data_IF_054968536597
#
_entry.id   IF_054968536597
#
_cell.length_a   1.000
_cell.length_b   1.000
_cell.length_c   1.000
_cell.angle_alpha   90.00
_cell.angle_beta   90.00
_cell.angle_gamma   90.00
#
_symmetry.space_group_name_H-M   'P 1'
#
loop_
_entity.id
_entity.type
_entity.pdbx_description
1 polymer ?
#
# COMPACT_ATOMS: atom_id res chain seq x y z
N UNK A 1 -5.70 16.16 -0.63
CA UNK A 1 -3.98 15.50 -0.64
C UNK A 1 -3.26 14.43 -0.74
N UNK A 2 -3.53 13.89 0.69
CA UNK A 2 -2.71 12.64 0.98
C UNK A 2 -2.83 11.65 0.03
N UNK A 3 -4.30 11.61 -0.30
CA UNK A 3 -4.87 10.24 -1.41
C UNK A 3 -4.07 10.25 -2.33
N UNK A 4 -4.24 11.56 -3.13
CA UNK A 4 -3.40 11.48 -4.27
C UNK A 4 -1.60 11.20 -4.88
N UNK A 5 -1.45 11.72 -3.46
CA UNK A 5 -0.05 11.41 -3.24
C UNK A 5 0.54 10.70 -3.64
N UNK A 6 -0.17 9.35 -3.14
CA UNK A 6 -0.34 7.99 -2.72
C UNK A 6 -0.46 7.56 -3.87
N UNK A 7 -1.78 8.02 -4.59
CA UNK A 7 -1.53 6.79 -5.91
C UNK A 7 -0.86 7.43 -6.96
N UNK A 8 -0.16 8.67 -7.13
CA UNK A 8 1.08 9.25 -7.75
C UNK A 8 1.78 8.37 -7.74
N UNK A 9 2.41 7.83 -6.10
CA UNK A 9 4.00 7.34 -5.83
C UNK A 9 4.07 6.07 -6.47
N UNK A 10 2.24 5.17 -5.78
CA UNK A 10 2.39 4.06 -5.91
C UNK A 10 2.13 4.03 -7.82
N UNK A 11 1.45 4.63 -8.26
CA UNK A 11 1.07 3.99 -9.41
C UNK A 11 2.31 4.61 -10.53
N UNK A 12 3.15 5.53 -9.95
CA UNK A 12 4.12 5.70 -10.86
C UNK A 12 5.48 5.12 -10.27
N UNK A 13 5.44 4.17 -9.20
CA UNK A 13 6.44 3.57 -8.96
C UNK A 13 6.28 1.99 -9.89
N UNK A 14 4.71 1.50 -10.37
CA UNK A 14 5.10 0.66 -10.99
C UNK A 14 4.54 0.74 -12.17
N UNK A 15 4.65 1.65 -12.76
CA UNK A 15 4.88 2.42 -14.15
C UNK A 15 6.52 2.75 -14.54
N UNK A 16 7.30 3.06 -13.90
CA UNK A 16 8.24 3.32 -13.64
C UNK A 16 9.56 1.62 -13.52
N UNK A 17 8.53 1.05 -13.00
CA UNK A 17 8.80 -0.57 -13.00
C UNK A 17 9.20 -1.10 -13.84
N UNK A 18 7.96 -1.27 -14.61
CA UNK A 18 7.53 -1.80 -15.70
C UNK A 18 8.34 -1.05 -16.74
N UNK A 19 8.53 -0.32 -17.09
CA UNK A 19 9.80 0.16 -17.92
C UNK A 19 10.86 0.13 -18.13
N UNK A 20 11.28 0.10 -17.02
CA UNK A 20 12.68 -0.66 -16.04
C UNK A 20 13.07 -2.18 -16.69
N UNK A 21 12.17 -2.96 -16.16
CA UNK A 21 12.16 -4.34 -16.19
C UNK A 21 12.25 -4.40 -17.71
N UNK A 22 11.17 -3.71 -18.42
CA UNK A 22 11.17 -4.38 -19.75
C UNK A 22 12.05 -3.92 -20.74
N UNK A 23 12.69 -2.46 -20.05
CA UNK A 23 14.18 -1.98 -21.52
C UNK A 23 15.61 -2.74 -21.10
N UNK A 24 15.53 -2.91 -19.50
CA UNK A 24 16.73 -3.36 -18.86
C UNK A 24 16.82 -4.70 -18.98
N UNK A 25 15.92 -6.10 -18.93
CA UNK A 25 15.90 -7.03 -18.48
C UNK A 25 14.55 -7.81 -19.31
N UNK A 26 14.99 -7.73 -20.56
CA UNK A 26 14.02 -8.09 -21.82
C UNK A 26 14.37 -10.23 -21.77
N UNK A 27 14.80 -10.88 -20.69
CA UNK A 27 14.64 -12.43 -20.82
C UNK A 27 13.65 -12.89 -20.28
N UNK A 28 12.81 -14.02 -20.32
CA UNK A 28 11.68 -14.96 -20.04
C UNK A 28 11.70 -14.78 -18.58
N UNK A 29 13.30 -15.45 -18.33
CA UNK A 29 13.11 -15.97 -16.65
C UNK A 29 13.60 -14.87 -15.94
N UNK A 30 13.80 -13.67 -16.60
CA UNK A 30 13.45 -11.89 -15.66
C UNK A 30 12.30 -11.67 -15.29
N UNK A 31 10.97 -12.16 -15.90
CA UNK A 31 9.77 -11.77 -15.55
C UNK A 31 9.27 -12.34 -14.36
N UNK A 32 9.38 -13.47 -14.06
CA UNK A 32 9.39 -14.17 -12.88
C UNK A 32 9.95 -13.38 -11.60
N UNK A 33 11.25 -12.88 -11.55
CA UNK A 33 12.17 -12.22 -10.68
C UNK A 33 11.46 -10.97 -10.92
N UNK A 34 10.84 -10.31 -11.86
CA UNK A 34 10.18 -8.83 -11.80
C UNK A 34 8.84 -8.85 -11.19
N UNK A 35 8.03 -9.94 -11.66
CA UNK A 35 6.83 -9.71 -10.70
C UNK A 35 7.10 -10.32 -8.92
N UNK A 36 8.26 -11.01 -8.99
CA UNK A 36 8.36 -10.65 -7.03
C UNK A 36 9.30 -9.72 -6.56
N UNK A 37 9.84 -8.87 -7.28
CA UNK A 37 10.56 -7.67 -6.67
C UNK A 37 9.54 -6.89 -6.73
N UNK A 38 8.68 -6.65 -7.82
CA UNK A 38 7.37 -5.70 -7.55
C UNK A 38 6.12 -5.99 -6.32
N UNK A 39 5.95 -7.45 -5.85
CA UNK A 39 5.22 -7.60 -5.17
C UNK A 39 5.99 -7.08 -3.59
N UNK A 40 7.26 -7.73 -3.59
CA UNK A 40 8.71 -7.03 -2.14
C UNK A 40 8.12 -5.79 -2.28
N UNK A 41 8.31 -4.94 -3.64
CA UNK A 41 8.21 -3.57 -3.31
C UNK A 41 7.14 -2.83 -2.32
N UNK A 42 5.51 -3.45 -3.53
CA UNK A 42 4.20 -3.36 -2.95
C UNK A 42 4.53 -3.56 -1.43
N UNK A 43 4.68 -4.74 -0.71
CA UNK A 43 4.86 -4.92 0.60
C UNK A 43 5.83 -4.20 1.30
N UNK A 44 6.40 -3.59 1.26
CA UNK A 44 7.80 -2.85 2.13
C UNK A 44 6.80 -1.45 2.15
N UNK A 45 6.61 -0.93 1.04
CA UNK A 45 6.52 0.62 0.81
C UNK A 45 5.04 0.71 1.62
N UNK A 46 4.12 -0.56 1.24
CA UNK A 46 2.56 -0.32 1.62
C UNK A 46 2.56 -0.39 3.55
N UNK A 47 3.44 -1.14 3.63
CA UNK A 47 3.79 -1.70 5.50
C UNK A 47 4.57 -0.29 5.90
N UNK A 48 6.06 0.49 5.39
CA UNK A 48 6.52 1.28 5.94
C UNK A 48 5.70 2.52 5.92
N UNK A 49 5.01 2.96 4.59
CA UNK A 49 3.70 4.22 5.22
C UNK A 49 2.73 3.91 6.13
N UNK A 50 2.15 2.49 5.92
CA UNK A 50 1.08 2.35 7.16
C UNK A 50 1.61 2.81 8.03
N UNK A 51 2.67 1.96 8.62
CA UNK A 51 3.53 2.37 9.96
C UNK A 51 3.52 3.81 10.02
N UNK A 52 3.89 4.59 9.55
CA UNK A 52 3.94 6.13 9.31
C UNK A 52 2.68 7.06 9.60
N UNK A 53 1.76 6.25 8.96
CA UNK A 53 0.81 6.95 8.94
C UNK A 53 -0.23 6.46 10.66
N UNK A 54 -0.05 5.62 10.70
CA UNK A 54 -0.66 4.45 12.63
C UNK A 54 -0.23 5.34 13.54
N UNK A 55 1.40 5.91 13.23
CA UNK A 55 1.68 6.57 14.34
C UNK A 55 1.52 8.28 14.41
N UNK A 56 1.16 8.70 13.34
CA UNK A 56 0.54 9.99 13.26
C UNK A 56 -0.97 10.12 13.11
N UNK A 57 -1.55 8.85 13.49
CA UNK A 57 -2.80 8.91 13.44
C UNK A 57 -3.89 9.32 14.67
N UNK A 58 -4.97 9.82 14.96
CA UNK A 58 -5.29 10.13 16.26
C UNK A 58 -6.80 9.15 16.12
N UNK A 59 -7.09 8.77 15.17
CA UNK A 59 -8.40 7.78 15.21
C UNK A 59 -8.06 7.05 13.70
N UNK A 60 -7.95 5.51 14.10
CA UNK A 60 -7.73 4.38 12.95
C UNK A 60 -8.93 4.60 11.70
N UNK A 61 -9.88 4.50 12.09
CA UNK A 61 -10.68 4.08 10.81
C UNK A 61 -10.35 4.66 9.44
N UNK A 62 -10.72 6.36 9.45
CA UNK A 62 -10.31 7.08 8.59
C UNK A 62 -8.62 6.34 7.83
N UNK A 63 -7.51 5.99 8.30
CA UNK A 63 -6.42 5.64 7.86
C UNK A 63 -6.70 4.16 7.19
N UNK A 64 -7.35 3.67 7.58
CA UNK A 64 -7.48 2.09 7.19
C UNK A 64 -8.15 2.50 5.68
N UNK A 65 -9.61 3.40 5.77
CA UNK A 65 -10.56 3.38 4.26
C UNK A 65 -9.62 3.80 3.52
N UNK A 66 -8.88 5.03 3.69
CA UNK A 66 -7.45 5.43 3.16
C UNK A 66 -7.06 4.33 2.03
N UNK A 67 -6.16 3.29 3.17
CA UNK A 67 -5.56 2.25 2.34
C UNK A 67 -6.32 1.43 1.67
N UNK A 68 -7.67 1.16 1.75
CA UNK A 68 -8.26 0.01 1.40
C UNK A 68 -8.88 0.94 0.00
N UNK A 69 -8.93 2.08 -0.36
CA UNK A 69 -9.20 2.68 -1.14
C UNK A 69 -7.65 2.77 -2.69
N UNK A 70 -6.54 2.90 -1.98
CA UNK A 70 -5.30 2.85 -2.57
C UNK A 70 -5.19 1.20 -2.71
N UNK A 71 -5.52 0.05 -1.83
CA UNK A 71 -5.38 -1.29 -2.15
C UNK A 71 -6.21 -1.92 -3.75
N UNK A 72 -7.37 -1.18 -3.39
CA UNK A 72 -8.37 -1.47 -4.68
C UNK A 72 -8.04 -1.00 -6.18
N UNK A 73 -7.58 0.61 -5.86
CA UNK A 73 -6.75 1.05 -7.12
C UNK A 73 -6.10 0.26 -7.55
N UNK A 74 -4.50 -0.11 -6.78
CA UNK A 74 -3.82 -0.89 -7.29
C UNK A 74 -3.73 -1.78 -8.09
N UNK A 75 -4.82 -2.92 -7.04
CA UNK A 75 -5.35 -4.10 -7.59
C UNK A 75 -6.01 -4.34 -8.54
N UNK A 76 -6.66 -3.32 -8.96
CA UNK A 76 -7.45 -2.67 -10.46
C UNK A 76 -6.28 -2.81 -11.39
N UNK A 77 -5.56 -1.98 -11.31
CA UNK A 77 -4.70 -1.54 -12.01
C UNK A 77 -4.38 -2.61 -13.43
N UNK A 78 -3.48 -3.64 -12.71
CA UNK A 78 -3.34 -4.64 -14.12
C UNK A 78 -4.23 -4.89 -14.86
N UNK A 79 -5.71 -5.79 -14.06
CA UNK A 79 -6.60 -5.90 -14.90
C UNK A 79 -7.19 -5.12 -15.93
N UNK A 80 -7.43 -3.86 -15.91
CA UNK A 80 -7.39 -2.42 -16.60
C UNK A 80 -6.86 -2.23 -17.91
N UNK A 81 -5.31 -2.42 -17.16
CA UNK A 81 -4.44 -2.50 -17.99
C UNK A 81 -4.22 -3.40 -19.15
N UNK A 82 -4.50 -4.38 -19.31
CA UNK A 82 -4.31 -5.95 -20.12
C UNK A 82 -5.86 -6.03 -20.23
N UNK A 83 -6.46 -4.96 -19.90
CA UNK A 83 -8.37 -4.75 -21.21
C UNK A 83 -8.13 -3.73 -22.02
N UNK A 84 -7.49 -2.99 -21.65
CA UNK A 84 -6.90 -1.79 -22.57
C UNK A 84 -5.76 -1.90 -23.58
N UNK A 85 -5.09 -3.06 -23.26
CA UNK A 85 -3.85 -2.87 -24.52
C UNK A 85 -3.98 -4.35 -24.94
N UNK A 86 -4.82 -5.57 -24.44
CA UNK A 86 -4.73 -6.77 -25.02
C UNK A 86 -5.72 -7.36 -26.16
N UNK A 87 -6.86 -6.18 -26.10
CA UNK A 87 -8.52 -6.35 -26.50
C UNK A 87 -9.74 -6.59 -25.55
N UNK A 88 -10.01 -5.91 -24.96
CA UNK A 88 -11.26 -6.05 -24.49
C UNK A 88 -11.96 -7.84 -24.39
N UNK A 89 -11.31 -8.43 -24.08
CA UNK A 89 -11.58 -10.20 -23.11
C UNK A 89 -12.46 -9.82 -21.81
N UNK A 90 -14.00 -10.17 -21.98
CA UNK A 90 -14.73 -10.01 -20.91
C UNK A 90 -14.25 -11.00 -20.14
N UNK A 91 -14.04 -12.18 -20.30
CA UNK A 91 -13.56 -13.41 -19.67
C UNK A 91 -12.28 -13.42 -18.77
N UNK A 92 -11.52 -13.14 -19.77
CA UNK A 92 -9.73 -12.63 -19.01
C UNK A 92 -10.05 -11.43 -17.53
N UNK A 93 -10.71 -9.83 -18.36
CA UNK A 93 -10.88 -9.06 -17.20
C UNK A 93 -11.71 -10.26 -16.06
N UNK A 94 -12.81 -10.68 -15.98
CA UNK A 94 -13.46 -11.17 -14.72
C UNK A 94 -12.68 -12.19 -14.25
N UNK A 95 -11.74 -13.05 -15.08
CA UNK A 95 -10.86 -14.00 -14.39
C UNK A 95 -9.97 -13.11 -13.43
N UNK A 96 -9.05 -11.81 -13.97
CA UNK A 96 -8.29 -11.16 -12.89
C UNK A 96 -8.97 -10.57 -11.84
N UNK A 97 -10.46 -9.77 -12.34
CA UNK A 97 -11.00 -9.19 -10.97
C UNK A 97 -11.35 -10.26 -10.43
N UNK A 98 -11.18 -11.80 -10.03
CA UNK A 98 -11.82 -12.56 -9.65
C UNK A 98 -10.48 -12.92 -8.36
N UNK A 99 -8.94 -13.31 -9.31
CA UNK A 99 -8.06 -13.78 -8.66
C UNK A 99 -6.54 -13.03 -8.54
N UNK A 100 -6.22 -12.30 -9.47
CA UNK A 100 -5.82 -11.51 -9.41
C UNK A 100 -5.55 -9.64 -8.30
N UNK A 101 -6.84 -9.32 -9.16
CA UNK A 101 -7.23 -8.14 -8.49
C UNK A 101 -7.11 -8.40 -6.57
N UNK A 102 -8.02 -9.23 -6.11
CA UNK A 102 -7.74 -9.56 -4.75
C UNK A 102 -6.63 -9.70 -3.78
N UNK A 103 -5.85 -10.69 -4.83
CA UNK A 103 -4.31 -10.95 -4.45
C UNK A 103 -3.52 -9.78 -4.53
N UNK A 104 -3.23 -8.95 -5.25
CA UNK A 104 -2.31 -7.52 -5.55
C UNK A 104 -3.16 -6.51 -4.42
N UNK A 105 -4.65 -6.05 -3.81
CA UNK A 105 -5.10 -5.59 -4.04
C UNK A 105 -4.66 -6.20 -1.62
N UNK A 106 -4.31 -7.35 -1.57
CA UNK A 106 -4.27 -7.78 -0.31
C UNK A 106 -2.55 -7.26 -0.12
N UNK A 107 -1.38 -8.07 -1.29
CA UNK A 107 -0.72 -7.38 -1.08
C UNK A 107 -0.09 -5.82 -0.59
N UNK A 108 -1.21 -5.29 -0.88
CA UNK A 108 -1.11 -3.84 -0.44
C UNK A 108 -1.71 -3.71 0.84
N UNK A 109 -3.10 -4.09 1.31
CA UNK A 109 -3.67 -3.63 2.20
C UNK A 109 -3.23 -4.63 3.24
N UNK A 110 -3.11 -5.54 3.65
CA UNK A 110 -2.36 -6.67 4.42
C UNK A 110 -0.91 -5.89 5.17
N UNK A 111 0.06 -5.73 4.61
CA UNK A 111 0.63 -4.89 5.30
C UNK A 111 0.70 -3.71 5.45
N UNK A 112 -0.03 -2.86 4.66
CA UNK A 112 -0.18 -1.60 5.32
C UNK A 112 -1.52 -1.41 7.00
N UNK A 113 -2.21 -2.58 6.62
CA UNK A 113 -3.20 -2.66 8.00
C UNK A 113 -1.70 -3.17 9.28
N UNK A 114 -0.89 -3.96 9.05
CA UNK A 114 -0.07 -4.19 9.79
C UNK A 114 0.81 -2.91 10.89
N UNK A 115 0.83 -2.02 9.53
CA UNK A 115 2.01 -0.97 9.70
C UNK A 115 1.06 -0.12 10.44
N UNK A 116 -0.04 0.16 10.22
CA UNK A 116 -1.11 1.30 11.02
C UNK A 116 -1.06 0.80 12.27
N UNK A 117 -1.61 -0.50 12.49
CA UNK A 117 -1.48 -0.99 13.74
C UNK A 117 0.03 -0.90 14.70
N UNK A 118 0.53 -1.45 14.14
CA UNK A 118 2.12 -1.33 14.92
C UNK A 118 2.27 0.22 14.82
N UNK A 119 2.37 1.25 14.17
CA UNK A 119 2.61 3.03 14.43
C UNK A 119 1.45 3.27 15.89
N UNK A 120 0.30 3.14 15.41
CA UNK A 120 -0.59 3.75 16.19
C UNK A 120 -0.60 3.31 17.58
N UNK A 121 0.15 1.44 18.05
CA UNK A 121 0.32 1.21 19.42
C UNK A 121 1.84 1.87 19.65
N UNK A 122 2.56 1.92 18.90
CA UNK A 122 3.88 3.04 19.42
C UNK A 122 3.24 4.29 19.92
N UNK A 123 2.93 5.14 19.29
CA UNK A 123 2.39 7.02 19.50
C UNK A 123 1.46 6.58 21.04
N UNK A 124 0.83 5.48 21.34
CA UNK A 124 -0.13 5.39 22.40
C UNK A 124 0.44 5.39 23.43
N UNK A 125 1.68 5.02 23.46
CA UNK A 125 2.67 4.80 24.68
C UNK A 125 3.21 5.98 25.30
N UNK A 126 3.58 6.74 24.20
CA UNK A 126 4.49 8.25 24.60
C UNK A 126 2.72 8.60 24.75
N UNK A 127 1.79 8.55 24.59
CA UNK A 127 0.22 9.65 25.03
C UNK A 127 0.14 9.23 26.42
N UNK A 128 0.61 8.03 27.12
CA UNK A 128 0.04 7.42 28.10
C UNK A 128 0.85 7.54 29.43
N UNK A 129 2.17 8.07 29.81
CA UNK A 129 2.53 8.68 30.66
C UNK A 129 2.15 10.14 31.08
N UNK A 130 1.78 9.81 32.45
CA UNK A 130 0.92 10.38 33.17
C UNK A 130 2.13 12.09 33.38
N UNK A 131 1.86 13.47 33.28
CA UNK A 131 2.46 14.22 33.33
C UNK A 131 2.00 14.19 34.50
N UNK A 132 2.70 13.84 35.94
CA UNK A 132 2.88 14.02 37.65
C UNK A 132 3.24 15.51 37.49
N UNK A 133 2.33 16.47 37.27
CA UNK A 133 2.86 17.17 37.58
C UNK A 133 2.51 17.73 39.60
N UNK A 134 3.57 17.61 40.27
CA UNK A 134 3.85 17.98 41.57
C UNK A 134 2.95 19.32 41.79
N UNK A 135 1.80 19.18 41.64
CA UNK A 135 1.84 20.36 42.25
C UNK A 135 1.99 20.33 43.87
N UNK A 136 2.95 21.48 44.12
CA UNK A 136 3.51 22.17 45.35
C UNK A 136 2.62 23.32 45.72
N UNK A 137 2.34 22.46 46.64
CA UNK A 137 1.13 23.79 47.54
C UNK A 137 2.20 24.92 48.00
N UNK A 138 1.97 25.96 47.70
CA UNK A 138 2.49 27.06 48.61
C UNK A 138 1.79 27.53 49.17
N UNK A 139 2.86 27.55 50.50
CA UNK A 139 2.00 28.32 52.13
C UNK A 139 1.55 29.98 51.77
#
# INVERSE_FOLDING_TARGET
MKLLVRLAAILGASLLYSIVMTNFFPTEDADIGAGLIYFAALIVVSGAWGLWDGYHSTVLPPVFVRWAVVALVVGLSGPLKIWFEEGRDAGVLLSDLRYLTPFVAGLVLAPAAVGIALGYALDGRDRSLPQSTSRHPSL
#
